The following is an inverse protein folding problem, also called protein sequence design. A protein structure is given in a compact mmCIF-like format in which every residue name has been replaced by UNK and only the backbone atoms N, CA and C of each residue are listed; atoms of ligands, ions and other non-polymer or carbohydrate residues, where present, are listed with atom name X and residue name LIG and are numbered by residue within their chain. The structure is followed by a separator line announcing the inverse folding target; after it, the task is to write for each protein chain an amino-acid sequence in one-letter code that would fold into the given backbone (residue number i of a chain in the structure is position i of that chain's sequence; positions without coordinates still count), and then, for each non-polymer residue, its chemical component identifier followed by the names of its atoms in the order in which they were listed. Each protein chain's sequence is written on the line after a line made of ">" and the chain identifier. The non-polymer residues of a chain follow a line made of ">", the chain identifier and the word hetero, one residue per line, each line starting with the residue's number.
data_IF_730664223599
#
_entry.id   IF_730664223599
#
_cell.length_a   1.000
_cell.length_b   1.000
_cell.length_c   1.000
_cell.angle_alpha   90.00
_cell.angle_beta   90.00
_cell.angle_gamma   90.00
#
_symmetry.space_group_name_H-M   'P 1'
#
loop_
_entity.id
_entity.type
_entity.pdbx_description
1 polymer ?
#
# COMPACT_ATOMS: atom_id res chain seq x y z
N UNK A 1 5.70 -28.41 -17.41
CA UNK A 1 4.49 -27.48 -17.10
C UNK A 1 3.54 -27.35 -18.22
N UNK A 2 2.23 -28.37 -17.94
CA UNK A 2 1.65 -28.20 -19.02
C UNK A 2 0.57 -27.24 -19.03
N UNK A 3 0.75 -26.73 -20.53
CA UNK A 3 -0.54 -25.53 -21.07
C UNK A 3 -1.52 -26.15 -20.58
N UNK A 4 -2.26 -25.31 -19.67
CA UNK A 4 -3.88 -24.91 -19.20
C UNK A 4 -4.76 -25.32 -20.66
N UNK A 5 -5.72 -26.56 -20.69
CA UNK A 5 -6.73 -26.85 -21.95
C UNK A 5 -7.74 -25.61 -21.71
N UNK A 6 -7.48 -24.92 -22.64
CA UNK A 6 -8.68 -23.52 -22.60
C UNK A 6 -10.02 -24.09 -23.26
N UNK A 7 -10.00 -25.37 -23.98
CA UNK A 7 -11.36 -26.01 -24.43
C UNK A 7 -12.42 -26.12 -23.43
N UNK A 8 -12.19 -26.45 -22.08
CA UNK A 8 -12.73 -26.43 -20.92
C UNK A 8 -13.80 -25.29 -20.82
N UNK A 9 -12.94 -23.83 -21.38
CA UNK A 9 -13.46 -22.51 -20.80
C UNK A 9 -14.71 -22.19 -21.07
N UNK A 10 -16.15 -21.99 -20.67
CA UNK A 10 -17.19 -21.78 -21.10
C UNK A 10 -17.62 -20.47 -21.31
N UNK A 11 -17.25 -20.26 -22.50
CA UNK A 11 -16.68 -18.67 -23.24
C UNK A 11 -18.05 -17.72 -23.44
N UNK A 12 -19.21 -18.70 -23.15
CA UNK A 12 -20.47 -17.93 -23.34
C UNK A 12 -20.85 -17.09 -21.66
N UNK A 13 -20.63 -18.44 -20.59
CA UNK A 13 -20.60 -17.81 -19.14
C UNK A 13 -19.27 -16.20 -19.15
N UNK A 14 -18.15 -16.45 -19.63
CA UNK A 14 -16.86 -15.57 -19.15
C UNK A 14 -17.68 -14.25 -20.09
N UNK A 15 -18.30 -14.05 -21.44
CA UNK A 15 -18.77 -13.00 -21.84
C UNK A 15 -20.32 -12.49 -20.76
N UNK A 16 -20.99 -13.39 -20.71
CA UNK A 16 -22.15 -12.92 -19.91
C UNK A 16 -21.77 -12.54 -18.69
N UNK A 17 -20.96 -12.76 -17.94
CA UNK A 17 -20.15 -12.37 -16.78
C UNK A 17 -19.89 -11.02 -16.49
N UNK A 18 -19.27 -10.64 -17.77
CA UNK A 18 -18.63 -9.71 -18.18
C UNK A 18 -19.76 -8.30 -18.83
N UNK A 19 -20.50 -8.96 -19.29
CA UNK A 19 -21.64 -7.69 -19.74
C UNK A 19 -22.34 -7.57 -18.48
N UNK A 20 -22.12 -8.30 -17.37
CA UNK A 20 -23.01 -8.37 -15.80
C UNK A 20 -22.33 -7.53 -14.80
N UNK A 21 -20.84 -7.46 -14.91
CA UNK A 21 -19.78 -7.06 -13.92
C UNK A 21 -19.44 -5.80 -14.26
N UNK A 22 -18.88 -5.47 -15.63
CA UNK A 22 -18.77 -4.12 -15.93
C UNK A 22 -19.90 -2.96 -15.97
N UNK A 23 -20.73 -3.12 -16.64
CA UNK A 23 -21.90 -1.65 -15.97
C UNK A 23 -22.09 -1.91 -14.75
N UNK A 24 -22.16 -2.37 -13.91
CA UNK A 24 -21.84 -2.58 -12.50
C UNK A 24 -20.74 -1.76 -12.12
N UNK A 25 -19.54 -2.30 -12.42
CA UNK A 25 -18.14 -1.62 -11.99
C UNK A 25 -18.13 0.04 -12.50
N UNK A 26 -18.48 0.30 -13.42
CA UNK A 26 -18.70 1.39 -13.83
C UNK A 26 -20.03 2.38 -13.62
N UNK A 27 -20.71 1.82 -12.97
CA UNK A 27 -21.89 2.51 -12.28
C UNK A 27 -21.52 3.10 -10.75
N UNK A 28 -20.67 2.12 -9.87
CA UNK A 28 -20.02 2.26 -8.63
C UNK A 28 -18.26 2.87 -8.96
N UNK A 29 -18.08 3.08 -10.29
CA UNK A 29 -16.58 3.30 -10.09
C UNK A 29 -16.02 4.40 -9.14
N UNK A 30 -16.60 5.36 -9.29
CA UNK A 30 -16.92 6.48 -8.15
C UNK A 30 -16.95 6.44 -6.77
N UNK A 31 -17.86 5.07 -6.42
CA UNK A 31 -17.71 5.12 -4.83
C UNK A 31 -16.47 3.99 -4.57
N UNK A 32 -16.45 2.98 -5.22
CA UNK A 32 -15.43 2.21 -5.64
C UNK A 32 -14.01 3.13 -5.41
N UNK A 33 -13.97 4.01 -6.07
CA UNK A 33 -12.70 4.86 -5.96
C UNK A 33 -12.52 5.53 -4.57
N UNK A 34 -13.41 6.27 -4.03
CA UNK A 34 -13.39 6.54 -2.81
C UNK A 34 -13.27 5.59 -1.66
N UNK A 35 -13.50 4.46 -1.85
CA UNK A 35 -13.52 3.53 -1.12
C UNK A 35 -11.91 3.20 -0.78
N UNK A 36 -11.31 2.77 -2.33
CA UNK A 36 -9.79 2.21 -2.33
C UNK A 36 -9.13 3.58 -1.97
N UNK A 37 -9.48 4.69 -1.96
CA UNK A 37 -8.63 5.82 -1.63
C UNK A 37 -8.59 6.10 -0.12
N UNK A 38 -9.72 5.71 0.93
CA UNK A 38 -9.43 5.52 1.97
C UNK A 38 -8.80 4.12 2.93
N UNK A 39 -8.90 2.97 2.08
CA UNK A 39 -8.63 1.87 2.54
C UNK A 39 -6.63 2.23 2.26
N UNK A 40 -6.18 2.92 1.02
CA UNK A 40 -4.91 3.18 0.73
C UNK A 40 -4.22 4.06 1.50
N UNK A 41 -5.05 5.24 2.06
CA UNK A 41 -5.14 5.76 3.30
C UNK A 41 -4.36 4.98 4.74
N UNK A 42 -5.49 4.18 5.05
CA UNK A 42 -5.52 3.35 6.04
C UNK A 42 -4.38 1.85 6.14
N UNK A 43 -4.22 1.34 5.06
CA UNK A 43 -2.97 0.54 4.93
C UNK A 43 -1.79 1.03 4.55
N UNK A 44 -1.67 2.26 4.07
CA UNK A 44 -0.70 3.46 3.91
C UNK A 44 -0.18 3.53 4.84
N UNK A 45 -0.73 4.14 6.50
CA UNK A 45 -0.63 4.63 7.28
C UNK A 45 -0.36 3.56 8.41
N UNK A 46 -0.55 2.52 8.61
CA UNK A 46 -0.44 1.65 9.07
C UNK A 46 0.80 0.59 8.93
N UNK A 47 1.38 0.83 7.62
CA UNK A 47 2.87 0.44 7.27
C UNK A 47 3.37 0.88 7.29
N UNK A 48 3.62 2.93 7.27
CA UNK A 48 4.03 3.49 7.69
C UNK A 48 4.60 3.76 9.44
N UNK A 49 3.73 3.45 10.09
CA UNK A 49 3.68 3.50 11.53
C UNK A 49 4.03 1.86 12.08
N UNK A 50 4.12 1.20 11.39
CA UNK A 50 4.94 -0.48 11.47
C UNK A 50 5.91 -0.29 11.00
N UNK A 51 6.56 0.41 9.90
CA UNK A 51 7.85 0.87 9.55
C UNK A 51 8.99 1.69 10.46
N UNK A 52 8.09 2.52 11.12
CA UNK A 52 8.66 3.81 11.99
C UNK A 52 9.00 3.00 13.51
N UNK A 53 7.88 1.93 13.64
CA UNK A 53 8.36 1.02 14.80
C UNK A 53 9.26 0.53 14.99
N UNK A 54 9.38 -0.79 13.61
CA UNK A 54 10.84 -1.45 13.83
C UNK A 54 12.27 -0.48 13.92
N UNK A 55 11.83 0.77 12.86
CA UNK A 55 12.91 1.71 12.70
C UNK A 55 13.64 1.89 14.18
N UNK A 56 12.34 2.55 15.13
CA UNK A 56 12.92 3.02 16.07
C UNK A 56 13.39 1.58 17.07
N UNK A 57 13.15 0.85 17.17
CA UNK A 57 13.72 -0.26 18.08
C UNK A 57 15.01 -0.95 17.33
N UNK A 58 15.39 -0.61 15.86
CA UNK A 58 16.36 -1.13 14.90
C UNK A 58 17.90 -0.48 15.07
N UNK A 59 17.59 0.96 15.44
CA UNK A 59 18.38 2.17 15.12
C UNK A 59 18.87 2.51 16.88
N UNK A 60 18.57 1.95 17.32
CA UNK A 60 19.56 1.85 19.14
C UNK A 60 20.41 0.48 19.08
N UNK A 61 19.95 -0.43 18.35
CA UNK A 61 20.86 -1.59 18.29
C UNK A 61 22.07 -2.15 17.56
N UNK A 62 21.89 -1.28 15.98
CA UNK A 62 22.97 -0.88 15.03
C UNK A 62 24.21 -0.57 15.84
N UNK A 63 24.25 0.70 16.33
CA UNK A 63 25.96 1.07 17.22
C UNK A 63 26.12 0.32 17.87
N UNK A 64 25.51 -0.42 18.85
CA UNK A 64 26.08 -1.16 19.87
C UNK A 64 25.93 -2.70 19.45
N UNK A 65 25.88 -3.30 18.40
CA UNK A 65 26.42 -4.59 17.84
C UNK A 65 27.38 -4.38 17.10
N UNK A 66 27.53 -3.12 16.54
CA UNK A 66 28.97 -2.82 15.61
C UNK A 66 30.26 -2.62 16.87
N UNK A 67 30.13 -2.18 18.62
CA UNK A 67 30.89 -1.85 18.94
C UNK A 67 31.29 -2.96 19.75
N UNK A 68 30.49 -4.40 19.69
CA UNK A 68 30.04 -5.71 20.77
C UNK A 68 31.04 -6.65 19.52
N UNK A 69 31.13 -6.73 18.47
CA UNK A 69 31.97 -7.32 17.63
C UNK A 69 33.05 -6.66 17.31
N UNK A 70 33.54 -5.46 17.36
CA UNK A 70 35.17 -5.21 17.63
C UNK A 70 35.70 -5.64 18.79
N UNK A 71 35.08 -5.32 19.72
CA UNK A 71 35.54 -6.46 21.41
C UNK A 71 35.43 -7.96 21.06
N UNK A 72 34.61 -9.07 20.18
CA UNK A 72 34.93 -10.18 20.15
C UNK A 72 35.02 -10.85 18.79
N UNK A 73 36.19 -11.13 17.83
CA UNK A 73 35.80 -11.64 16.89
C UNK A 73 35.33 -13.16 16.48
N UNK A 74 35.05 -13.86 17.86
CA UNK A 74 34.77 -15.33 17.91
C UNK A 74 33.60 -15.48 17.94
N UNK A 75 32.55 -14.63 17.73
CA UNK A 75 30.99 -15.11 17.61
C UNK A 75 30.79 -14.66 15.83
N UNK A 76 30.68 -15.73 15.33
CA UNK A 76 30.24 -15.13 13.46
C UNK A 76 28.78 -14.21 13.78
N UNK A 77 29.41 -12.44 13.95
CA UNK A 77 28.41 -11.88 13.73
C UNK A 77 28.06 -11.34 12.46
N UNK A 78 28.47 -11.83 11.73
CA UNK A 78 28.02 -11.53 10.03
C UNK A 78 26.44 -11.79 9.96
N UNK A 79 25.85 -12.68 10.13
CA UNK A 79 24.54 -12.92 10.26
C UNK A 79 23.83 -12.13 11.23
N UNK A 80 23.98 -11.64 12.20
CA UNK A 80 23.45 -10.57 13.08
C UNK A 80 23.36 -9.19 12.63
N UNK A 81 24.56 -8.70 11.64
CA UNK A 81 24.57 -7.25 11.57
C UNK A 81 23.89 -7.16 10.58
N UNK A 82 23.95 -8.35 9.13
CA UNK A 82 22.94 -8.97 7.83
C UNK A 82 21.33 -8.46 8.15
N UNK A 83 21.07 -9.27 9.50
CA UNK A 83 19.96 -9.07 9.94
C UNK A 83 19.30 -7.79 10.44
N UNK A 84 20.56 -7.19 11.22
CA UNK A 84 20.27 -5.97 11.61
C UNK A 84 19.72 -4.77 10.05
N UNK A 85 20.51 -4.81 9.49
CA UNK A 85 21.15 -4.09 8.19
C UNK A 85 19.59 -4.57 7.42
N UNK A 86 18.92 -5.47 7.14
CA UNK A 86 17.71 -6.03 6.54
C UNK A 86 16.83 -5.53 7.30
N UNK A 87 16.41 -5.28 8.59
CA UNK A 87 15.48 -4.91 9.26
C UNK A 87 15.65 -3.42 8.74
N UNK A 88 16.92 -2.58 9.15
CA UNK A 88 16.80 -1.34 8.86
C UNK A 88 15.98 -0.77 7.08
N UNK A 89 16.94 -2.05 6.40
CA UNK A 89 16.08 -1.24 5.11
C UNK A 89 14.75 -1.46 4.56
N UNK A 90 14.11 -2.79 5.73
CA UNK A 90 12.78 -3.15 5.11
C UNK A 90 12.10 -2.12 6.51
N UNK A 91 12.64 -1.56 7.37
CA UNK A 91 11.91 -0.46 7.95
C UNK A 91 11.82 1.07 7.31
N UNK A 92 13.10 1.15 6.86
CA UNK A 92 12.95 1.96 5.33
C UNK A 92 12.04 2.35 4.24
N UNK A 93 12.06 1.08 3.69
CA UNK A 93 11.19 0.47 2.50
C UNK A 93 9.44 0.63 2.76
N UNK A 94 9.44 0.31 4.01
CA UNK A 94 8.07 -0.01 4.74
C UNK A 94 7.68 1.85 4.73
N UNK A 95 8.51 2.37 6.02
CA UNK A 95 7.95 4.07 5.67
C UNK A 95 7.88 4.81 4.36
N UNK A 96 8.76 4.88 3.50
CA UNK A 96 8.57 5.63 2.32
C UNK A 96 7.38 4.82 1.43
N UNK A 97 7.04 3.47 1.36
CA UNK A 97 6.13 2.85 0.31
C UNK A 97 4.90 3.26 1.30
N UNK A 98 4.75 3.07 2.66
CA UNK A 98 3.74 3.59 3.64
C UNK A 98 3.08 5.05 3.30
N UNK A 99 4.04 6.50 3.34
CA UNK A 99 4.10 7.65 3.15
C UNK A 99 3.57 7.36 1.74
N UNK A 100 4.31 7.30 0.84
CA UNK A 100 3.10 6.96 -0.02
C UNK A 100 1.80 6.70 -0.90
N UNK A 101 1.78 5.95 -0.55
CA UNK A 101 0.28 5.01 -0.51
C UNK A 101 -0.76 6.25 0.49
N UNK A 102 -0.45 6.34 1.60
CA UNK A 102 -1.20 7.27 2.70
C UNK A 102 -1.57 8.72 2.06
N UNK A 103 -0.56 9.57 1.38
CA UNK A 103 -0.44 10.51 0.87
C UNK A 103 -1.35 10.64 -0.51
N UNK A 104 -1.09 9.39 -1.46
CA UNK A 104 -1.62 8.87 -2.83
C UNK A 104 -3.36 9.04 -2.59
N UNK A 105 -3.51 8.54 -1.16
CA UNK A 105 -5.53 8.30 -0.60
C UNK A 105 -5.83 9.39 -0.15
N UNK A 106 -4.95 10.68 0.43
CA UNK A 106 -5.50 11.55 0.72
C UNK A 106 -5.74 12.29 -0.35
N UNK A 107 -4.78 12.57 -1.27
CA UNK A 107 -4.58 13.55 -2.90
C UNK A 107 -6.70 12.94 -3.68
N UNK A 108 -5.82 11.64 -3.41
CA UNK A 108 -7.42 11.25 -3.97
C UNK A 108 -9.01 11.60 -3.66
N UNK A 109 -9.16 11.85 -2.26
CA UNK A 109 -10.13 12.15 -1.12
C UNK A 109 -9.74 14.08 -1.51
N UNK A 110 -9.17 14.56 -1.33
CA UNK A 110 -8.82 15.71 -1.99
C UNK A 110 -9.41 16.26 -3.39
N UNK A 111 -9.11 15.54 -4.25
CA UNK A 111 -9.40 16.15 -5.52
C UNK A 111 -10.90 15.55 -5.69
N UNK A 112 -11.58 14.65 -5.01
CA UNK A 112 -12.72 14.41 -5.12
C UNK A 112 -13.93 15.24 -4.47
N UNK A 113 -12.95 15.74 -2.94
CA UNK A 113 -13.72 16.48 -2.66
C UNK A 113 -14.12 18.19 -3.28
N UNK A 114 -13.00 18.65 -3.75
CA UNK A 114 -12.67 20.15 -4.60
C UNK A 114 -13.89 19.73 -5.87
N UNK A 115 -13.96 18.88 -6.69
CA UNK A 115 -14.93 18.63 -7.41
C UNK A 115 -16.29 18.68 -7.27
N UNK A 116 -16.32 18.16 -5.83
CA UNK A 116 -17.72 18.11 -5.12
C UNK A 116 -18.04 19.18 -5.24
N UNK A 117 -17.45 20.25 -4.47
CA UNK A 117 -18.01 21.77 -4.14
C UNK A 117 -18.08 22.41 -5.30
N UNK A 118 -17.21 22.65 -6.06
CA UNK A 118 -17.22 22.85 -7.93
C UNK A 118 -18.83 22.10 -8.47
N UNK A 119 -18.83 21.35 -8.21
CA UNK A 119 -20.25 20.92 -9.21
C UNK A 119 -21.56 21.11 -8.10
N UNK A 120 -21.66 21.39 -7.18
CA UNK A 120 -22.36 22.17 -5.76
C UNK A 120 -22.70 23.63 -6.01
N UNK A 121 -21.67 24.09 -6.79
CA UNK A 121 -21.50 25.63 -6.72
C UNK A 121 -22.10 25.65 -8.45
N UNK A 122 -21.94 25.02 -9.03
CA UNK A 122 -22.81 24.83 -10.34
C UNK A 122 -24.22 24.94 -10.68
N UNK A 123 -24.70 24.07 -9.55
CA UNK A 123 -25.83 23.69 -9.66
C UNK A 123 -27.38 25.07 -10.03
N UNK A 124 -27.75 25.73 -10.24
CA UNK A 124 -28.67 26.38 -9.99
C UNK A 124 -29.60 26.53 -9.00
N UNK A 125 -29.57 27.57 -8.10
CA UNK A 125 -30.49 27.63 -7.01
C UNK A 125 -32.14 27.74 -7.48
N UNK A 126 -32.46 25.98 -7.89
CA UNK A 126 -34.03 26.06 -8.19
C UNK A 126 -34.68 26.70 -6.59
N UNK A 127 -35.26 27.93 -6.94
CA UNK A 127 -36.25 28.80 -6.28
C UNK A 127 -37.62 28.48 -6.93
#
# INVERSE_FOLDING_TARGET
>A
MSVPDLSQVDWAKVISLSFTVVPVVYRYRGVLAKITDVLAEAIGFSALVGGLYVYTQTLPEIPTAALQFKSDPSLSGAEHIQTLDLLYFCAISLMVLGGLLTVSGLLGRFQASVRDRLRAASQPKRR
#
